data_IF_572844151522
#
_entry.id   IF_572844151522
#
_cell.length_a   1.000
_cell.length_b   1.000
_cell.length_c   1.000
_cell.angle_alpha   90.00
_cell.angle_beta   90.00
_cell.angle_gamma   90.00
#
_symmetry.space_group_name_H-M   'P 1'
#
loop_
_entity.id
_entity.type
_entity.pdbx_description
1 polymer ?
#
# COMPACT_ATOMS: atom_id res chain seq x y z
N UNK A 1 -16.41 39.83 19.56
CA UNK A 1 -15.38 38.03 19.88
C UNK A 1 -14.91 37.62 18.51
N UNK A 2 -13.51 37.79 18.77
CA UNK A 2 -13.05 37.53 17.41
C UNK A 2 -12.21 35.92 17.92
N UNK A 3 -12.71 34.50 17.64
CA UNK A 3 -12.22 33.77 17.32
C UNK A 3 -10.49 33.34 17.16
N UNK A 4 -9.58 33.32 17.66
CA UNK A 4 -8.25 33.17 17.21
C UNK A 4 -8.41 31.66 17.16
N UNK A 5 -8.24 31.59 15.59
CA UNK A 5 -7.90 30.01 15.07
C UNK A 5 -6.27 29.86 14.89
N UNK A 6 -6.17 29.66 16.26
CA UNK A 6 -4.22 29.03 15.86
C UNK A 6 -4.28 28.32 15.11
N UNK A 7 -3.70 28.58 13.80
CA UNK A 7 -3.04 27.86 12.95
C UNK A 7 -1.46 27.54 13.28
N UNK A 8 -1.59 26.48 13.82
CA UNK A 8 -0.31 25.30 14.14
C UNK A 8 0.62 25.34 12.62
N UNK A 9 1.50 26.06 12.31
CA UNK A 9 2.62 25.97 11.85
C UNK A 9 3.56 24.23 11.53
N UNK A 10 2.70 24.11 10.34
CA UNK A 10 3.46 22.61 9.91
C UNK A 10 5.33 22.80 10.08
N UNK A 11 5.74 22.91 10.86
CA UNK A 11 7.63 21.99 10.48
C UNK A 11 7.30 21.36 9.51
N UNK A 12 8.40 21.73 8.35
CA UNK A 12 8.23 21.09 6.86
C UNK A 12 9.58 20.29 7.28
N UNK A 13 9.55 19.82 8.01
CA UNK A 13 11.10 18.47 8.23
C UNK A 13 11.25 18.04 6.47
N UNK A 14 12.32 18.23 5.84
CA UNK A 14 12.46 18.14 4.83
C UNK A 14 13.04 16.55 4.21
N UNK A 15 11.87 16.26 4.18
CA UNK A 15 12.23 14.30 4.32
C UNK A 15 12.22 14.10 2.92
N UNK A 16 13.14 13.09 2.46
CA UNK A 16 12.63 12.95 0.95
C UNK A 16 11.56 12.07 0.93
N UNK A 17 10.60 12.40 0.10
CA UNK A 17 9.30 11.62 -0.09
C UNK A 17 9.18 10.40 -0.86
N UNK A 18 10.31 9.93 -1.54
CA UNK A 18 11.07 8.82 -2.28
C UNK A 18 11.89 7.81 -1.44
N UNK A 19 12.49 8.38 -0.17
CA UNK A 19 12.98 7.36 0.85
C UNK A 19 12.14 6.59 1.81
N UNK A 20 11.41 7.86 2.22
CA UNK A 20 9.76 6.77 2.79
C UNK A 20 8.93 5.93 1.88
N UNK A 21 8.75 6.46 0.70
CA UNK A 21 8.31 5.12 0.14
C UNK A 21 9.16 4.12 0.04
N UNK A 22 10.51 4.47 -0.51
CA UNK A 22 11.04 2.71 -0.26
C UNK A 22 10.97 2.23 0.65
N UNK A 23 11.06 2.44 1.86
CA UNK A 23 11.09 1.73 3.48
C UNK A 23 9.61 1.28 3.63
N UNK A 24 8.57 2.03 3.69
CA UNK A 24 7.33 2.02 3.03
C UNK A 24 6.79 0.54 2.09
N UNK A 25 7.40 0.77 1.18
CA UNK A 25 7.47 -0.16 0.24
C UNK A 25 8.28 -1.69 0.76
N UNK A 26 9.45 -1.49 1.22
CA UNK A 26 9.90 -2.72 1.35
C UNK A 26 9.29 -3.75 2.76
N UNK A 27 9.06 -2.86 4.04
CA UNK A 27 8.05 -3.27 5.24
C UNK A 27 6.96 -4.33 4.76
N UNK A 28 6.23 -2.94 4.09
CA UNK A 28 4.78 -3.58 3.39
C UNK A 28 4.62 -4.80 2.59
N UNK A 29 5.65 -4.80 1.64
CA UNK A 29 5.64 -6.26 0.67
C UNK A 29 6.22 -7.13 1.59
N UNK A 30 7.21 -7.26 2.52
CA UNK A 30 7.86 -8.28 3.51
C UNK A 30 6.40 -8.74 3.93
N UNK A 31 5.54 -8.08 4.87
CA UNK A 31 4.71 -8.22 5.54
C UNK A 31 3.16 -8.95 5.05
N UNK A 32 3.22 -8.00 3.77
CA UNK A 32 2.17 -8.50 2.61
C UNK A 32 2.62 -10.18 1.80
N UNK A 33 3.86 -10.35 1.58
CA UNK A 33 4.16 -11.50 1.62
C UNK A 33 3.78 -12.96 2.43
N UNK A 34 4.41 -12.50 3.83
CA UNK A 34 4.11 -13.65 4.73
C UNK A 34 2.66 -13.50 4.30
N UNK A 35 1.79 -12.58 4.97
CA UNK A 35 -0.01 -12.54 4.91
C UNK A 35 -0.51 -13.15 3.88
N UNK A 36 -0.35 -12.98 2.82
CA UNK A 36 -0.39 -14.00 1.79
C UNK A 36 -0.21 -15.47 1.50
N UNK A 37 0.75 -16.00 2.55
CA UNK A 37 0.55 -17.35 2.46
C UNK A 37 -0.74 -17.84 3.27
N UNK A 38 -0.64 -17.47 4.15
CA UNK A 38 -1.93 -17.41 5.32
C UNK A 38 -3.32 -16.81 4.88
N UNK A 39 -2.89 -15.81 4.28
CA UNK A 39 -4.43 -15.22 3.92
C UNK A 39 -5.19 -15.50 2.94
N UNK A 40 -6.58 -16.23 2.46
CA UNK A 40 -7.18 -16.30 1.11
C UNK A 40 -7.24 -14.53 0.58
N UNK A 41 -7.28 -14.66 -0.12
CA UNK A 41 -7.17 -13.07 -1.26
C UNK A 41 -8.47 -13.13 -1.67
N UNK A 42 -9.66 -12.40 -0.55
CA UNK A 42 -11.20 -12.41 -1.10
C UNK A 42 -11.33 -11.08 -1.47
N UNK A 43 -12.52 -10.65 -1.72
CA UNK A 43 -13.13 -9.02 -2.20
C UNK A 43 -12.69 -7.86 -1.34
N UNK A 44 -12.77 -8.39 0.02
CA UNK A 44 -12.89 -7.50 1.33
C UNK A 44 -11.71 -7.52 1.54
N UNK A 45 -10.72 -7.88 1.53
CA UNK A 45 -9.09 -8.01 1.53
C UNK A 45 -8.27 -7.50 0.25
N UNK A 46 -8.73 -7.53 -0.45
CA UNK A 46 -8.13 -6.76 -1.79
C UNK A 46 -8.65 -5.01 -1.33
N UNK A 47 -10.27 -4.98 -1.25
CA UNK A 47 -10.80 -3.01 -1.02
C UNK A 47 -10.02 -2.79 0.40
N UNK A 48 -9.47 -3.62 1.42
CA UNK A 48 -8.86 -3.45 2.12
C UNK A 48 -7.75 -2.61 2.25
N UNK A 49 -7.10 -3.40 1.26
CA UNK A 49 -5.41 -3.08 1.10
C UNK A 49 -5.46 -1.89 -0.30
N UNK A 50 -6.83 -1.84 -0.74
CA UNK A 50 -6.59 -0.70 -1.51
C UNK A 50 -6.55 0.74 -0.79
N UNK A 51 -7.78 0.42 0.58
CA UNK A 51 -7.69 1.71 1.36
C UNK A 51 -6.45 1.84 2.03
N UNK A 52 -5.59 0.70 2.36
CA UNK A 52 -4.32 1.12 2.72
C UNK A 52 -3.52 1.74 2.52
N UNK A 53 -3.05 1.50 0.73
CA UNK A 53 -2.76 2.02 0.27
C UNK A 53 -2.52 3.20 0.04
N UNK A 54 -3.95 3.96 0.27
CA UNK A 54 -4.55 5.30 0.13
C UNK A 54 -4.27 6.29 1.82
N UNK A 55 -4.01 5.53 2.42
CA UNK A 55 -4.36 5.61 3.54
C UNK A 55 -2.27 5.96 4.17
N UNK A 56 -1.76 4.96 3.47
CA UNK A 56 -0.59 5.20 3.15
C UNK A 56 0.14 6.62 2.70
N UNK A 57 -0.27 6.63 1.44
CA UNK A 57 0.03 7.88 0.93
C UNK A 57 -0.61 9.41 1.44
N UNK A 58 -1.79 9.19 2.22
CA UNK A 58 -2.28 10.38 2.71
C UNK A 58 -1.11 10.67 4.19
N UNK A 59 -0.64 9.37 4.56
CA UNK A 59 0.32 9.96 5.84
C UNK A 59 1.69 10.30 5.63
N UNK A 60 2.36 10.02 4.06
CA UNK A 60 3.71 10.72 3.17
C UNK A 60 3.04 11.88 2.93
N UNK A 61 2.07 12.04 2.48
CA UNK A 61 1.84 13.57 1.96
C UNK A 61 1.49 14.54 3.22
N UNK A 62 1.24 14.14 4.85
CA UNK A 62 1.07 14.51 5.63
C UNK A 62 -0.94 15.61 5.76
N UNK A 63 -1.13 14.80 4.59
CA UNK A 63 -3.07 15.47 4.28
C UNK A 63 -3.57 15.29 5.82
N UNK A 64 -4.02 16.43 6.15
CA UNK A 64 -4.74 16.62 7.21
C UNK A 64 -6.21 15.78 7.19
N UNK A 65 -6.64 15.03 8.28
CA UNK A 65 -8.14 14.21 7.93
C UNK A 65 -9.51 15.05 7.06
N UNK A 66 -9.55 16.14 7.99
CA UNK A 66 -10.11 17.51 7.44
C UNK A 66 -10.35 17.79 6.22
N UNK A 67 -9.36 17.50 5.46
CA UNK A 67 -9.29 17.97 3.82
C UNK A 67 -9.79 16.75 3.05
N UNK A 68 -11.29 16.73 3.13
CA UNK A 68 -11.67 16.11 2.57
C UNK A 68 -11.54 15.68 0.59
N UNK A 69 -10.36 15.16 0.60
CA UNK A 69 -9.30 15.35 -0.71
C UNK A 69 -9.63 14.00 -1.59
N UNK A 70 -10.13 14.04 -2.64
CA UNK A 70 -10.27 12.93 -3.76
C UNK A 70 -9.12 11.95 -4.00
N UNK A 71 -9.48 10.67 -3.44
CA UNK A 71 -8.03 9.49 -3.80
C UNK A 71 -7.50 9.94 -5.08
N UNK A 72 -7.81 10.46 -6.36
CA UNK A 72 -7.32 11.00 -7.43
C UNK A 72 -6.41 11.77 -7.67
N UNK A 73 -6.66 12.76 -6.62
CA UNK A 73 -5.84 14.05 -6.07
C UNK A 73 -4.84 13.71 -5.50
N UNK A 74 -4.85 12.72 -4.49
CA UNK A 74 -3.88 12.09 -3.54
C UNK A 74 -2.56 11.32 -4.72
N UNK A 75 -3.37 10.50 -5.50
CA UNK A 75 -2.44 10.05 -6.77
C UNK A 75 -1.78 10.74 -7.51
N UNK A 76 -2.63 11.54 -7.96
CA UNK A 76 -1.68 12.97 -9.05
C UNK A 76 -0.25 13.53 -8.13
N UNK A 77 -0.77 13.87 -6.84
CA UNK A 77 0.57 14.75 -6.35
C UNK A 77 1.75 13.74 -5.70
N UNK A 78 1.18 12.19 -5.78
CA UNK A 78 1.89 11.29 -5.30
C UNK A 78 2.85 10.93 -6.92
N UNK A 79 2.34 11.43 -7.76
CA UNK A 79 2.88 10.97 -9.39
C UNK A 79 3.21 9.72 -9.46
N UNK A 80 2.01 8.66 -8.80
CA UNK A 80 2.13 7.06 -8.66
C UNK A 80 0.79 6.68 -9.26
N UNK A 81 0.78 5.43 -9.60
CA UNK A 81 -0.25 4.22 -9.57
C UNK A 81 -0.38 3.53 -8.67
N UNK A 82 -1.60 2.51 -8.64
CA UNK A 82 -1.42 1.46 -7.52
C UNK A 82 -0.57 0.53 -8.16
N UNK A 83 0.27 0.53 -7.27
CA UNK A 83 1.07 -0.90 -7.82
C UNK A 83 1.21 -2.24 -6.53
N UNK A 84 0.68 -1.68 -5.54
CA UNK A 84 1.15 -2.63 -4.47
C UNK A 84 0.13 -4.08 -4.73
N UNK A 85 -1.40 -3.70 -5.32
CA UNK A 85 -2.47 -4.99 -5.40
C UNK A 85 -1.87 -5.86 -6.75
N UNK A 86 -1.86 -5.18 -7.66
CA UNK A 86 -0.78 -5.57 -8.91
C UNK A 86 0.49 -6.78 -8.50
N UNK A 87 1.59 -6.06 -7.68
CA UNK A 87 2.55 -6.89 -7.14
C UNK A 87 2.36 -8.43 -6.66
N UNK A 88 0.86 -8.25 -5.68
CA UNK A 88 0.76 -8.89 -4.54
C UNK A 88 -0.09 -10.09 -5.44
N UNK A 89 -1.22 -9.73 -6.86
CA UNK A 89 -1.57 -10.89 -7.50
C UNK A 89 -0.76 -11.65 -8.40
N UNK A 90 0.04 -10.74 -9.11
CA UNK A 90 0.77 -11.42 -9.77
C UNK A 90 1.80 -12.60 -8.97
N UNK A 91 2.46 -12.18 -7.69
CA UNK A 91 3.14 -13.00 -6.81
C UNK A 91 2.22 -14.00 -6.57
N UNK A 92 1.10 -13.90 -6.03
CA UNK A 92 0.25 -15.17 -5.43
C UNK A 92 0.11 -16.06 -6.76
N UNK A 93 0.05 -15.12 -7.85
CA UNK A 93 -0.44 -16.80 -9.34
C UNK A 93 1.22 -17.07 -9.06
N UNK A 94 2.29 -16.27 -9.56
CA UNK A 94 3.41 -17.02 -9.18
C UNK A 94 3.57 -18.48 -8.81
N UNK A 95 3.22 -18.00 -7.08
CA UNK A 95 3.79 -18.73 -6.03
C UNK A 95 2.26 -20.25 -6.70
N UNK A 96 1.59 -19.86 -6.72
CA UNK A 96 0.50 -21.23 -7.19
C UNK A 96 0.92 -21.91 -8.40
N UNK A 97 1.58 -21.37 -9.59
CA UNK A 97 1.83 -21.64 -10.53
C UNK A 97 3.01 -22.54 -10.36
N UNK A 98 4.14 -22.49 -9.28
CA UNK A 98 5.19 -22.90 -8.66
C UNK A 98 4.96 -24.18 -7.85
N UNK A 99 3.64 -24.29 -6.97
CA UNK A 99 2.91 -25.21 -6.19
C UNK A 99 2.60 -26.44 -7.37
N UNK A 100 1.70 -25.95 -8.36
CA UNK A 100 1.44 -26.79 -9.14
C UNK A 100 2.51 -27.37 -10.30
N UNK A 101 3.43 -26.51 -10.26
CA UNK A 101 4.48 -27.40 -11.03
C UNK A 101 5.28 -28.59 -10.45
N UNK A 102 5.54 -27.99 -8.79
CA UNK A 102 6.28 -28.86 -8.12
C UNK A 102 5.35 -30.52 -7.64
N UNK A 103 3.97 -30.52 -7.77
CA UNK A 103 3.46 -31.65 -7.04
C UNK A 103 3.21 -32.13 -8.46
N UNK A 104 3.41 -32.35 -10.00
CA UNK A 104 2.97 -32.91 -11.09
C UNK A 104 4.86 -33.74 -10.96
N UNK A 105 5.65 -33.33 -10.15
CA UNK A 105 6.91 -34.74 -10.31
C UNK A 105 6.56 -35.46 -9.29
N UNK A 106 6.38 -35.47 -7.90
CA UNK A 106 5.76 -35.83 -6.61
C UNK A 106 5.01 -36.79 -7.60
N UNK A 107 3.97 -36.92 -7.97
CA UNK A 107 2.71 -38.01 -8.61
C UNK A 107 2.82 -38.46 -9.91
N UNK A 108 4.51 -39.02 -10.59
CA UNK A 108 4.95 -39.46 -11.80
C UNK A 108 6.13 -40.48 -11.20
N UNK A 109 6.46 -40.99 -9.75
CA UNK A 109 6.94 -41.76 -9.52
C UNK A 109 6.42 -42.68 -8.07
#
# INVERSE_FOLDING_TARGET
MQTCTFTIPKSNGCTNINLKMILVRCYIFSILLYGVETWILNKSNTDKLEAFEMWIYRRILKIPWTDKITNSVVLRRMNKERELLITIKRRKLEYLGHVLRGKNIDCAN
#
